data_IF_500419537798
#
_entry.id   IF_500419537798
#
_cell.length_a   1.000
_cell.length_b   1.000
_cell.length_c   1.000
_cell.angle_alpha   90.00
_cell.angle_beta   90.00
_cell.angle_gamma   90.00
#
_symmetry.space_group_name_H-M   'P 1'
#
loop_
_entity.id
_entity.type
_entity.pdbx_description
1 polymer ?
#
# COMPACT_ATOMS: atom_id res chain seq x y z
N UNK A 1 -8.30 -5.95 14.29
CA UNK A 1 -7.08 -5.90 14.61
C UNK A 1 -7.10 -4.91 12.80
N UNK A 2 -7.54 -5.06 12.05
CA UNK A 2 -7.83 -4.17 10.79
C UNK A 2 -8.32 -2.73 10.92
N UNK A 3 -9.17 -2.68 11.84
CA UNK A 3 -9.86 -1.09 12.01
C UNK A 3 -8.36 -0.52 12.59
N UNK A 4 -7.86 -1.16 13.27
CA UNK A 4 -6.43 -0.46 14.58
C UNK A 4 -5.59 -0.09 13.32
N UNK A 5 -5.06 -1.40 12.21
CA UNK A 5 -4.11 -0.52 11.51
C UNK A 5 -4.50 0.49 10.42
N UNK A 6 -5.40 0.23 10.16
CA UNK A 6 -6.35 1.18 9.17
C UNK A 6 -6.01 2.58 9.43
N UNK A 7 -6.31 2.71 10.53
CA UNK A 7 -5.45 4.27 11.25
C UNK A 7 -4.13 4.69 11.45
N UNK A 8 -3.84 3.28 11.80
CA UNK A 8 -2.45 3.85 11.68
C UNK A 8 -1.67 3.81 10.08
N UNK A 9 -2.42 3.00 9.22
CA UNK A 9 -1.89 3.22 8.00
C UNK A 9 -2.13 4.79 7.50
N UNK A 10 -3.37 4.99 7.45
CA UNK A 10 -4.04 6.02 7.37
C UNK A 10 -3.46 7.52 7.80
N UNK A 11 -2.49 7.63 8.91
CA UNK A 11 -1.67 8.70 9.35
C UNK A 11 -0.49 8.40 8.63
N UNK A 12 -0.09 7.13 8.49
CA UNK A 12 1.31 7.50 7.54
C UNK A 12 1.24 7.60 6.57
N UNK A 13 0.06 7.51 5.57
CA UNK A 13 0.27 8.34 4.24
C UNK A 13 -0.50 9.66 4.26
N UNK A 14 -1.13 9.64 5.13
CA UNK A 14 -1.75 10.90 5.39
C UNK A 14 -2.76 10.80 4.44
N UNK A 15 -3.56 9.59 3.62
CA UNK A 15 -4.49 9.46 3.19
C UNK A 15 -6.21 10.00 3.79
N UNK A 16 -6.75 9.85 3.11
CA UNK A 16 -8.58 9.89 3.19
C UNK A 16 -9.16 8.79 4.36
N UNK A 17 -9.73 9.08 5.02
CA UNK A 17 -10.45 8.13 6.46
C UNK A 17 -11.40 6.94 5.29
N UNK A 18 -11.81 7.36 4.50
CA UNK A 18 -12.66 6.79 3.36
C UNK A 18 -11.99 5.10 2.65
N UNK A 19 -10.50 5.76 2.62
CA UNK A 19 -9.30 4.79 1.99
C UNK A 19 -9.93 3.59 2.62
N UNK A 20 -9.92 2.32 2.14
CA UNK A 20 -10.47 0.68 2.65
C UNK A 20 -8.65 0.59 3.53
N UNK A 21 -8.75 -0.46 4.07
CA UNK A 21 -8.30 -0.88 4.88
C UNK A 21 -6.78 -1.54 3.76
N UNK A 22 -7.03 -2.08 2.99
CA UNK A 22 -5.90 -2.54 2.10
C UNK A 22 -5.64 -1.29 1.46
N UNK A 23 -6.04 -0.80 1.05
CA UNK A 23 -5.84 0.89 0.26
C UNK A 23 -4.68 1.59 0.75
N UNK A 24 -4.99 1.41 2.17
CA UNK A 24 -4.54 2.52 2.94
C UNK A 24 -3.34 1.52 3.56
N UNK A 25 -2.54 0.32 3.95
CA UNK A 25 -1.46 -0.45 3.38
C UNK A 25 -0.66 -0.61 2.65
N UNK A 26 -1.29 -0.55 1.81
CA UNK A 26 -0.78 -0.11 0.22
C UNK A 26 -0.03 0.99 0.32
N UNK A 27 -0.79 2.03 0.22
CA UNK A 27 -0.49 3.63 0.14
C UNK A 27 0.94 4.05 1.48
N UNK A 28 0.39 3.58 2.34
CA UNK A 28 1.37 3.38 3.64
C UNK A 28 2.22 2.70 3.25
N UNK A 29 2.66 1.51 2.51
CA UNK A 29 4.40 0.66 2.59
C UNK A 29 3.93 -0.39 3.90
N UNK A 30 3.08 -0.67 4.55
CA UNK A 30 2.86 -1.33 5.41
C UNK A 30 1.84 -2.75 5.28
N UNK A 31 2.79 -3.89 5.31
CA UNK A 31 2.20 -5.05 4.80
C UNK A 31 1.13 -5.31 6.10
N UNK A 32 0.13 -5.86 5.32
CA UNK A 32 -1.60 -6.40 6.26
C UNK A 32 -1.29 -6.83 7.15
N UNK A 33 -1.72 -6.82 8.62
CA UNK A 33 -1.06 -7.20 9.85
C UNK A 33 -1.08 -9.01 10.12
N UNK A 34 -2.53 -9.41 9.28
CA UNK A 34 -1.90 -10.91 9.46
C UNK A 34 -0.93 -11.44 8.88
N UNK A 35 -0.01 -10.92 7.10
CA UNK A 35 0.74 -10.85 6.72
C UNK A 35 2.21 -11.01 8.44
N UNK A 36 2.06 -9.71 8.45
CA UNK A 36 3.22 -9.08 9.58
C UNK A 36 3.60 -10.63 10.51
N UNK A 37 1.88 -10.82 11.11
CA UNK A 37 2.21 -11.90 12.20
C UNK A 37 2.74 -13.18 11.80
N UNK A 38 2.36 -13.40 10.33
CA UNK A 38 2.97 -14.79 10.60
C UNK A 38 4.32 -14.58 9.69
N UNK A 39 5.12 -13.71 9.69
CA UNK A 39 6.19 -13.55 9.36
C UNK A 39 7.14 -13.95 10.45
N UNK A 40 6.27 -13.02 11.50
CA UNK A 40 6.89 -13.59 12.87
C UNK A 40 6.75 -14.50 13.60
N UNK A 41 5.52 -15.42 13.07
CA UNK A 41 5.73 -17.02 13.24
C UNK A 41 6.64 -17.40 12.79
N UNK A 42 6.74 -17.10 11.38
CA UNK A 42 8.05 -17.67 10.76
C UNK A 42 9.37 -17.77 11.20
N UNK A 43 9.50 -16.30 11.47
CA UNK A 43 10.93 -15.85 12.13
C UNK A 43 11.23 -16.33 13.64
N UNK A 44 10.63 -16.50 14.19
CA UNK A 44 10.14 -17.13 15.58
C UNK A 44 10.62 -18.68 15.36
N UNK A 45 9.86 -19.48 14.63
CA UNK A 45 10.31 -20.99 14.49
C UNK A 45 11.03 -21.61 13.79
N UNK A 46 12.11 -20.59 12.68
CA UNK A 46 13.60 -20.45 11.92
C UNK A 46 14.25 -19.79 12.96
N UNK A 47 14.41 -19.50 14.09
CA UNK A 47 15.10 -18.70 14.92
C UNK A 47 15.36 -19.48 16.11
N UNK A 48 14.44 -20.61 16.66
CA UNK A 48 14.39 -21.29 17.53
C UNK A 48 15.20 -22.54 16.88
N UNK A 49 14.39 -23.21 15.42
CA UNK A 49 15.45 -24.03 15.20
C UNK A 49 17.15 -23.98 15.10
N UNK A 50 17.64 -22.82 14.69
CA UNK A 50 18.88 -22.57 14.50
C UNK A 50 19.37 -22.83 15.85
N UNK A 51 18.97 -22.19 17.00
CA UNK A 51 19.39 -22.28 18.42
C UNK A 51 19.19 -23.82 19.03
N UNK A 52 17.84 -24.18 18.79
CA UNK A 52 18.05 -25.89 19.23
C UNK A 52 18.89 -26.98 18.58
N UNK A 53 19.58 -26.52 17.61
CA UNK A 53 20.63 -27.37 17.01
C UNK A 53 22.19 -26.81 17.07
N UNK A 54 22.48 -25.56 17.49
CA UNK A 54 24.08 -25.08 17.71
C UNK A 54 24.24 -24.05 18.80
N UNK A 55 22.68 -24.73 20.02
CA UNK A 55 22.84 -23.60 21.00
C UNK A 55 22.61 -21.93 21.40
N UNK A 56 22.87 -21.11 19.59
CA UNK A 56 22.83 -19.79 19.98
C UNK A 56 22.90 -19.71 18.40
N UNK A 57 22.12 -18.67 18.13
CA UNK A 57 21.86 -17.78 16.99
C UNK A 57 22.74 -16.98 16.22
N UNK A 58 23.81 -17.47 15.61
CA UNK A 58 24.82 -16.61 14.84
C UNK A 58 24.47 -15.47 14.48
N UNK A 59 24.94 -14.44 14.65
CA UNK A 59 24.60 -12.70 14.07
C UNK A 59 24.03 -12.70 12.40
N UNK A 60 25.47 -13.55 11.36
CA UNK A 60 25.09 -13.73 10.19
C UNK A 60 23.61 -14.33 9.83
N UNK A 61 23.90 -15.28 10.46
CA UNK A 61 22.45 -16.42 10.40
C UNK A 61 21.12 -15.47 10.29
N UNK A 62 21.51 -14.86 11.34
CA UNK A 62 19.61 -14.23 11.80
C UNK A 62 19.95 -12.90 11.13
N UNK A 63 20.56 -12.36 10.16
CA UNK A 63 20.54 -11.61 9.29
C UNK A 63 20.17 -11.89 7.42
N UNK A 64 20.84 -13.16 7.59
CA UNK A 64 19.95 -13.90 6.32
C UNK A 64 19.00 -14.33 6.42
N UNK A 65 17.90 -14.77 8.06
CA UNK A 65 16.60 -15.03 7.89
C UNK A 65 16.37 -14.06 7.71
N UNK A 66 16.69 -13.11 8.31
CA UNK A 66 15.44 -11.56 8.17
C UNK A 66 15.49 -10.98 6.90
N UNK A 67 16.54 -11.16 6.19
CA UNK A 67 16.14 -11.07 4.33
C UNK A 67 15.39 -11.99 3.57
N UNK A 68 15.60 -13.67 3.97
CA UNK A 68 14.89 -13.91 3.39
C UNK A 68 13.56 -14.03 3.98
N UNK A 69 13.00 -13.99 5.20
CA UNK A 69 11.48 -13.44 5.59
C UNK A 69 11.23 -12.49 4.78
N UNK A 70 11.62 -11.40 5.18
CA UNK A 70 11.44 -9.55 4.48
C UNK A 70 10.95 -9.98 2.81
N UNK A 71 11.94 -11.10 1.85
CA UNK A 71 11.37 -11.46 0.24
C UNK A 71 9.99 -12.30 0.41
N UNK A 72 10.12 -13.16 1.78
CA UNK A 72 9.00 -13.84 1.53
C UNK A 72 7.68 -13.32 1.95
N UNK A 73 7.80 -12.30 3.01
CA UNK A 73 6.35 -11.44 2.90
C UNK A 73 6.10 -10.58 1.70
N UNK A 74 6.83 -10.02 1.52
CA UNK A 74 6.81 -9.13 0.24
C UNK A 74 5.78 -9.98 -1.11
N UNK A 75 6.63 -11.44 -1.06
CA UNK A 75 5.78 -11.88 -1.84
C UNK A 75 4.33 -12.39 -1.51
N UNK A 76 4.28 -12.65 -0.76
CA UNK A 76 3.10 -13.32 0.26
C UNK A 76 2.14 -11.65 -0.33
N UNK A 77 2.85 -10.74 0.08
CA UNK A 77 1.83 -9.86 0.06
C UNK A 77 1.34 -9.45 -1.89
N UNK A 78 2.56 -9.42 -2.75
CA UNK A 78 2.25 -9.56 -4.09
C UNK A 78 0.98 -10.39 -4.33
N UNK A 79 0.97 -11.37 -3.96
CA UNK A 79 -0.04 -12.56 -3.90
C UNK A 79 -1.19 -12.35 -3.24
N UNK A 80 -1.30 -11.89 -2.10
CA UNK A 80 -2.58 -11.18 -1.25
C UNK A 80 -3.80 -10.43 -2.02
N UNK A 81 -2.26 -9.07 -2.80
CA UNK A 81 -3.05 -7.87 -3.51
C UNK A 81 -3.65 -8.20 -4.80
N UNK A 82 -3.30 -9.71 -5.05
CA UNK A 82 -4.31 -9.94 -6.82
C UNK A 82 -5.80 -10.72 -6.78
N UNK A 83 -6.26 -10.40 -4.98
CA UNK A 83 -7.83 -11.60 -4.60
C UNK A 83 -8.53 -10.16 -4.99
N UNK A 84 -9.20 -10.43 -6.40
CA UNK A 84 -10.48 -9.54 -6.64
C UNK A 84 -11.36 -9.02 -5.74
N UNK A 85 -11.67 -10.05 -4.97
CA UNK A 85 -12.55 -9.70 -3.93
C UNK A 85 -12.04 -8.55 -2.68
N UNK A 86 -10.75 -7.75 -2.98
CA UNK A 86 -10.17 -6.94 -2.03
C UNK A 86 -10.48 -5.77 -2.53
N UNK A 87 -10.86 -4.87 -1.48
CA UNK A 87 -11.65 -3.33 -1.83
C UNK A 87 -9.79 -2.26 -2.40
N UNK A 88 -10.11 -1.38 -2.90
CA UNK A 88 -9.06 -0.79 -3.62
C UNK A 88 -8.07 -0.95 -4.12
N UNK A 89 -9.13 -1.64 -5.28
CA UNK A 89 -8.36 -2.06 -6.91
C UNK A 89 -7.50 -0.81 -7.75
N UNK A 90 -7.95 0.46 -7.76
CA UNK A 90 -7.07 1.62 -8.02
C UNK A 90 -5.59 1.59 -7.57
N UNK A 91 -5.77 1.35 -6.05
CA UNK A 91 -4.16 1.42 -5.66
C UNK A 91 -3.60 -0.15 -5.62
N UNK A 92 -4.28 -0.97 -5.75
CA UNK A 92 -4.04 -2.94 -5.70
C UNK A 92 -3.37 -2.69 -7.47
N UNK A 93 -3.93 -2.14 -8.45
CA UNK A 93 -3.43 -2.21 -10.03
C UNK A 93 -1.96 -1.16 -10.21
N UNK A 94 -2.25 -0.34 -9.38
CA UNK A 94 -0.90 0.62 -9.54
C UNK A 94 -0.06 0.65 -9.22
N UNK A 95 0.06 -0.02 -7.57
CA UNK A 95 1.17 -0.81 -7.34
C UNK A 95 1.30 -2.31 -6.98
N UNK A 96 0.63 -2.99 -6.81
CA UNK A 96 0.66 -4.75 -6.82
C UNK A 96 2.11 -4.92 -8.19
N UNK A 97 1.79 -4.72 -9.36
CA UNK A 97 2.89 -4.89 -10.14
C UNK A 97 4.45 -4.38 -9.83
N UNK A 98 4.26 -3.26 -8.86
CA UNK A 98 5.54 -2.71 -8.58
C UNK A 98 5.83 -2.28 -7.14
N UNK A 99 5.59 -3.26 -6.66
CA UNK A 99 5.58 -3.58 -5.34
C UNK A 99 6.98 -3.49 -4.46
N UNK A 100 7.57 -3.36 -4.57
CA UNK A 100 9.51 -3.75 -4.66
C UNK A 100 9.82 -2.08 -4.73
N UNK A 101 9.74 -1.57 -5.55
CA UNK A 101 9.91 -0.30 -6.28
C UNK A 101 9.01 0.53 -5.41
N UNK A 102 7.57 0.72 -5.07
CA UNK A 102 7.02 1.46 -4.22
C UNK A 102 7.47 1.59 -3.02
N UNK A 103 7.48 0.21 -2.33
CA UNK A 103 8.24 -0.12 -1.37
C UNK A 103 9.37 0.74 -0.82
N UNK A 104 10.53 0.92 -1.46
CA UNK A 104 12.16 1.95 -1.76
C UNK A 104 11.65 3.38 -2.23
N UNK A 105 10.72 3.85 -2.57
CA UNK A 105 10.19 4.99 -2.80
C UNK A 105 9.62 5.70 -1.42
N UNK A 106 8.65 5.07 -0.51
CA UNK A 106 8.06 4.86 0.52
C UNK A 106 9.02 5.49 1.30
N UNK A 107 10.00 4.73 1.59
CA UNK A 107 11.58 4.76 2.17
C UNK A 107 11.90 6.61 2.02
N UNK A 108 12.16 6.56 0.66
CA UNK A 108 12.67 8.10 0.50
C UNK A 108 11.68 9.01 0.46
N UNK A 109 10.18 8.62 0.85
CA UNK A 109 9.30 9.93 1.31
C UNK A 109 8.48 9.99 -0.38
N UNK A 110 7.08 10.40 -0.23
CA UNK A 110 6.18 10.34 -1.58
C UNK A 110 5.51 11.83 -0.93
N UNK A 111 4.93 12.35 -2.30
CA UNK A 111 4.57 13.82 -2.11
C UNK A 111 2.78 13.61 -1.75
N UNK A 112 2.22 14.18 -1.22
CA UNK A 112 0.88 14.46 -1.13
C UNK A 112 0.11 14.14 -2.54
N UNK A 113 -0.06 14.85 -3.09
CA UNK A 113 -0.17 14.82 -4.86
C UNK A 113 0.09 13.46 -4.77
N UNK A 114 1.15 12.79 -5.25
CA UNK A 114 1.06 11.41 -5.89
C UNK A 114 0.38 10.48 -4.80
N UNK A 115 -0.03 10.86 -3.88
CA UNK A 115 -0.84 9.73 -2.74
C UNK A 115 -2.13 9.91 -3.12
N UNK A 116 -2.42 10.81 -3.35
CA UNK A 116 -4.03 11.37 -3.99
C UNK A 116 -3.98 10.91 -5.43
N UNK A 117 -3.45 10.94 -6.45
CA UNK A 117 -3.29 10.60 -7.73
C UNK A 117 -3.39 8.90 -7.87
N UNK A 118 -2.74 8.07 -6.45
CA UNK A 118 -2.52 6.87 -6.64
C UNK A 118 -4.33 6.22 -5.71
N UNK A 119 -4.10 7.36 -4.92
CA UNK A 119 -5.91 7.17 -4.18
C UNK A 119 -7.27 7.30 -4.99
N UNK A 120 -6.82 8.11 -6.32
CA UNK A 120 -8.00 8.50 -7.39
C UNK A 120 -8.86 9.70 -6.32
N UNK A 121 -8.15 10.16 -5.14
CA UNK A 121 -8.75 10.99 -4.35
C UNK A 121 -8.20 12.43 -4.40
N UNK A 122 -8.82 13.50 -3.57
CA UNK A 122 -8.39 14.78 -3.26
C UNK A 122 -8.80 15.91 -4.32
N UNK A 123 -8.38 16.59 -5.36
CA UNK A 123 -9.03 17.97 -6.10
C UNK A 123 -9.75 16.79 -7.24
N UNK A 124 -9.66 15.36 -7.59
CA UNK A 124 -10.47 14.86 -9.01
C UNK A 124 -11.92 15.58 -8.57
N UNK A 125 -12.73 15.90 -9.64
CA UNK A 125 -13.98 16.61 -9.59
C UNK A 125 -15.09 14.97 -9.02
N UNK A 126 -14.52 13.87 -9.89
CA UNK A 126 -14.78 12.52 -9.76
C UNK A 126 -15.24 12.09 -7.94
N UNK A 127 -14.20 12.16 -7.46
CA UNK A 127 -14.18 12.14 -6.11
C UNK A 127 -14.86 13.32 -5.65
N UNK A 128 -14.89 14.54 -5.99
CA UNK A 128 -15.07 15.45 -5.10
C UNK A 128 -16.82 15.53 -5.16
N UNK A 129 -17.50 15.36 -6.39
CA UNK A 129 -18.88 14.81 -6.36
C UNK A 129 -19.23 13.56 -5.45
N UNK A 130 -18.54 12.42 -5.65
CA UNK A 130 -18.77 11.93 -4.72
C UNK A 130 -19.04 12.19 -2.84
N UNK A 131 -17.76 12.73 -2.90
CA UNK A 131 -18.11 13.77 -1.35
C UNK A 131 -19.13 14.58 -1.36
N UNK A 132 -20.28 15.21 -2.50
CA UNK A 132 -20.88 16.08 -2.55
C UNK A 132 -20.22 17.20 -2.40
N UNK A 133 -18.96 17.47 -2.74
CA UNK A 133 -18.60 18.79 -2.40
C UNK A 133 -18.49 19.95 -4.09
N UNK A 134 -18.72 18.36 -4.99
CA UNK A 134 -19.03 19.37 -6.25
C UNK A 134 -20.40 18.74 -7.03
N UNK A 135 -21.38 19.50 -7.94
CA UNK A 135 -22.56 18.88 -8.42
C UNK A 135 -21.33 18.24 -9.32
N UNK A 136 -20.41 18.16 -9.90
CA UNK A 136 -20.38 17.58 -11.14
C UNK A 136 -19.02 17.03 -11.39
N UNK A 137 -18.63 16.41 -12.04
CA UNK A 137 -17.37 15.38 -12.47
C UNK A 137 -16.53 16.46 -13.69
N UNK A 138 -16.81 17.65 -14.01
CA UNK A 138 -15.91 18.02 -14.97
C UNK A 138 -14.91 18.24 -14.93
N UNK A 139 -13.52 18.63 -15.70
CA UNK A 139 -12.00 19.03 -15.51
C UNK A 139 -12.51 20.29 -15.15
N UNK A 140 -11.59 21.04 -14.66
CA UNK A 140 -11.04 22.18 -14.18
C UNK A 140 -10.09 22.85 -15.04
N UNK A 141 -9.49 21.81 -15.55
CA UNK A 141 -8.01 22.26 -16.90
C UNK A 141 -8.74 22.15 -17.95
N UNK A 142 -9.96 21.43 -18.61
CA UNK A 142 -9.74 20.92 -19.82
C UNK A 142 -11.35 20.74 -20.09
N UNK A 143 -11.96 20.74 -21.81
CA UNK A 143 -13.10 20.23 -21.72
C UNK A 143 -13.99 18.98 -21.46
N UNK A 144 -13.22 18.19 -20.85
CA UNK A 144 -13.34 16.56 -20.30
C UNK A 144 -14.63 16.66 -19.36
N UNK A 145 -15.42 16.14 -19.87
CA UNK A 145 -16.50 15.51 -18.98
C UNK A 145 -16.37 14.82 -17.32
N UNK A 146 -15.15 14.05 -17.38
CA UNK A 146 -15.11 13.28 -16.23
C UNK A 146 -13.40 13.75 -15.69
N UNK A 147 -13.26 14.31 -14.59
CA UNK A 147 -12.30 14.46 -13.56
C UNK A 147 -11.92 13.63 -12.70
N UNK A 148 -11.01 12.43 -13.60
CA UNK A 148 -10.39 11.08 -12.36
C UNK A 148 -9.20 11.58 -12.30
N UNK A 149 -8.82 10.51 -11.60
CA UNK A 149 -6.88 10.86 -11.23
C UNK A 149 -6.54 10.40 -12.40
N UNK A 150 -6.62 9.33 -13.91
CA UNK A 150 -6.42 8.95 -14.74
C UNK A 150 -6.47 9.89 -15.82
N UNK A 151 -7.49 10.52 -15.88
CA UNK A 151 -7.28 11.51 -16.92
C UNK A 151 -6.48 12.78 -16.35
N UNK A 152 -6.16 12.77 -15.23
CA UNK A 152 -5.43 13.96 -15.41
C UNK A 152 -3.73 13.47 -15.39
N UNK A 153 -3.58 12.50 -15.49
CA UNK A 153 -2.43 11.69 -15.58
C UNK A 153 -2.18 11.11 -17.15
N UNK A 154 -3.09 10.90 -17.76
CA UNK A 154 -2.69 10.69 -19.31
C UNK A 154 -3.50 10.79 -20.57
N UNK A 155 -4.50 12.27 -19.69
CA UNK A 155 -5.20 12.97 -21.10
C UNK A 155 -5.19 14.42 -20.81
N UNK A 156 -5.12 14.94 -20.02
CA UNK A 156 -5.24 16.48 -19.58
C UNK A 156 -3.92 16.99 -19.92
N UNK A 157 -4.24 18.18 -20.54
CA UNK A 157 -3.58 18.92 -21.33
C UNK A 157 -2.51 19.60 -20.24
N UNK A 158 -0.98 19.52 -20.70
CA UNK A 158 -0.82 20.12 -19.35
C UNK A 158 -0.15 21.70 -20.04
#
# INVERSE_FOLDING_TARGET
MEAAQKVIAIRAARCYRIVSHVGATIIAGIPPVHLIAASYAEMYGRTKAIKDRLGEVPARAKGELRLQISRSLTQKWKDYLLDPRLQGERMREAVQPVLEEWLERRKRGTTFHTLQVISGHGCFGDYLLWIRKERTTRCHHCPEEEDTAQHTLECCPT
#
